data_IF_186041425530
#
_entry.id   IF_186041425530
#
_cell.length_a   1.000
_cell.length_b   1.000
_cell.length_c   1.000
_cell.angle_alpha   90.00
_cell.angle_beta   90.00
_cell.angle_gamma   90.00
#
_symmetry.space_group_name_H-M   'P 1'
#
loop_
_entity.id
_entity.type
_entity.pdbx_description
1 polymer ?
#
# COMPACT_ATOMS: atom_id res chain seq x y z
N UNK A 1 -5.61 -21.27 15.53
CA UNK A 1 -5.77 -20.46 14.24
C UNK A 1 -4.69 -21.09 12.87
N UNK A 2 -5.33 -20.88 11.96
CA UNK A 2 -4.58 -21.61 10.75
C UNK A 2 -3.52 -20.66 10.41
N UNK A 3 -2.74 -21.16 9.44
CA UNK A 3 -1.58 -20.06 8.81
C UNK A 3 -2.18 -18.92 8.17
N UNK A 4 -2.90 -19.79 7.20
CA UNK A 4 -3.47 -18.41 6.75
C UNK A 4 -4.51 -16.99 7.29
N UNK A 5 -4.79 -17.62 8.20
CA UNK A 5 -5.78 -16.31 8.97
C UNK A 5 -4.32 -15.35 9.60
N UNK A 6 -3.12 -15.69 9.80
CA UNK A 6 -2.37 -15.00 10.46
C UNK A 6 -1.41 -14.20 9.60
N UNK A 7 -1.49 -14.67 8.10
CA UNK A 7 -0.89 -14.62 6.75
C UNK A 7 -1.88 -13.06 6.36
N UNK A 8 -3.43 -13.52 6.52
CA UNK A 8 -4.34 -12.49 6.38
C UNK A 8 -4.28 -11.23 7.43
N UNK A 9 -4.32 -11.13 8.77
CA UNK A 9 -4.05 -10.31 9.64
C UNK A 9 -2.79 -9.42 9.46
N UNK A 10 -1.64 -10.06 8.96
CA UNK A 10 -0.33 -9.14 8.56
C UNK A 10 -0.69 -8.66 7.75
N UNK A 11 -1.49 -9.22 6.47
CA UNK A 11 -1.77 -8.53 5.12
C UNK A 11 -2.07 -7.28 5.33
N UNK A 12 -3.75 -7.50 5.87
CA UNK A 12 -4.60 -6.36 6.55
C UNK A 12 -3.80 -5.54 7.53
N UNK A 13 -2.89 -5.54 8.45
CA UNK A 13 -2.24 -4.82 8.54
C UNK A 13 -0.85 -3.89 7.77
N UNK A 14 -0.65 -4.57 6.72
CA UNK A 14 0.14 -4.12 5.96
C UNK A 14 -0.01 -2.87 5.41
N UNK A 15 -1.39 -3.06 4.77
CA UNK A 15 -2.45 -2.25 4.08
C UNK A 15 -2.84 -0.99 4.95
N UNK A 16 -3.33 -0.80 6.02
CA UNK A 16 -3.63 -0.23 7.00
C UNK A 16 -2.13 0.85 7.24
N UNK A 17 -1.76 0.48 7.70
CA UNK A 17 -0.26 0.99 7.92
C UNK A 17 0.25 1.83 6.60
N UNK A 18 0.18 1.26 5.49
CA UNK A 18 0.63 1.97 3.65
C UNK A 18 -0.32 3.02 3.93
N UNK A 19 -1.98 2.74 4.04
CA UNK A 19 -2.63 3.94 3.95
C UNK A 19 -2.64 4.95 4.84
N UNK A 20 -2.14 4.91 6.01
CA UNK A 20 -2.23 5.87 7.09
C UNK A 20 -0.63 6.91 6.73
N UNK A 21 0.19 6.11 6.68
CA UNK A 21 1.47 6.76 5.67
C UNK A 21 1.11 7.30 4.35
N UNK A 22 0.70 7.03 3.59
CA UNK A 22 0.12 7.78 2.17
C UNK A 22 -1.07 9.00 2.65
N UNK A 23 -1.74 9.03 3.41
CA UNK A 23 -2.38 9.86 4.25
C UNK A 23 -1.72 11.06 5.05
N UNK A 24 -0.58 10.49 5.65
CA UNK A 24 0.23 11.53 6.42
C UNK A 24 1.09 12.42 5.41
N UNK A 25 1.98 11.90 4.59
CA UNK A 25 2.24 11.90 3.54
C UNK A 25 1.26 13.43 2.42
N UNK A 26 0.55 12.87 2.08
CA UNK A 26 -0.12 13.55 1.75
C UNK A 26 -0.84 15.13 2.42
N UNK A 27 -1.02 15.08 4.10
CA UNK A 27 -1.39 16.02 5.15
C UNK A 27 0.01 16.87 4.89
N UNK A 28 1.55 16.54 4.83
CA UNK A 28 2.34 17.01 4.87
C UNK A 28 2.38 17.81 3.40
N UNK A 29 2.43 17.38 2.64
CA UNK A 29 2.56 18.15 1.09
C UNK A 29 1.32 19.34 1.06
N UNK A 30 0.14 18.85 1.23
CA UNK A 30 -0.67 20.09 1.66
C UNK A 30 0.10 21.73 2.65
N UNK A 31 0.55 20.86 3.90
CA UNK A 31 1.05 21.85 4.37
C UNK A 31 2.31 22.82 3.91
N UNK A 32 2.84 22.03 3.17
CA UNK A 32 4.56 22.78 2.26
C UNK A 32 4.11 23.54 1.12
N UNK A 33 2.67 23.80 0.84
CA UNK A 33 2.01 24.53 -0.08
C UNK A 33 1.90 24.16 -1.55
N UNK A 34 1.40 24.55 -2.31
CA UNK A 34 0.29 24.47 -3.64
C UNK A 34 1.27 23.82 -4.90
N UNK A 35 2.81 24.11 -4.45
CA UNK A 35 3.66 23.73 -5.53
C UNK A 35 4.42 22.14 -5.04
N UNK A 36 4.75 21.88 -3.62
CA UNK A 36 5.03 20.65 -2.84
C UNK A 36 3.88 19.58 -3.76
N UNK A 37 1.84 20.24 -3.21
CA UNK A 37 1.17 19.36 -3.67
C UNK A 37 1.20 19.01 -4.93
N UNK A 38 1.74 20.08 -6.36
CA UNK A 38 1.59 19.37 -7.78
C UNK A 38 2.66 18.48 -7.47
N UNK A 39 3.68 18.82 -7.53
CA UNK A 39 5.00 18.34 -7.26
C UNK A 39 5.14 16.79 -7.07
N UNK A 40 4.08 16.10 -6.23
CA UNK A 40 3.67 15.15 -5.48
C UNK A 40 2.38 14.46 -5.30
N UNK A 41 1.38 15.39 -6.46
CA UNK A 41 -0.03 14.37 -6.08
C UNK A 41 0.11 13.14 -7.36
N UNK A 42 1.30 13.08 -8.54
CA UNK A 42 1.30 11.79 -9.08
C UNK A 42 1.79 10.91 -8.33
N UNK A 43 2.80 10.83 -7.72
CA UNK A 43 3.20 9.96 -6.54
C UNK A 43 2.27 9.53 -5.17
N UNK A 44 1.59 10.94 -5.03
CA UNK A 44 0.24 10.19 -3.81
C UNK A 44 -0.76 9.67 -4.92
N UNK A 45 -0.72 9.28 -5.67
CA UNK A 45 -2.51 9.20 -6.59
C UNK A 45 -2.32 7.83 -7.08
N UNK A 46 -0.53 7.52 -7.61
CA UNK A 46 0.02 6.22 -7.96
C UNK A 46 0.04 5.41 -6.85
N UNK A 47 0.48 5.98 -5.74
CA UNK A 47 0.23 4.75 -4.06
C UNK A 47 -0.79 4.65 -3.72
N UNK A 48 -2.20 5.77 -3.33
CA UNK A 48 -3.11 5.06 -3.64
C UNK A 48 -4.13 4.33 -4.53
N UNK A 49 -3.73 4.31 -5.49
CA UNK A 49 -4.21 3.77 -6.75
C UNK A 49 -3.57 1.60 -6.51
N UNK A 50 -2.40 1.84 -5.72
CA UNK A 50 -2.10 0.38 -5.43
C UNK A 50 -2.53 0.04 -3.97
N UNK A 51 -2.40 0.80 -3.15
CA UNK A 51 -3.21 0.26 -2.39
C UNK A 51 -4.37 0.20 -2.17
N UNK A 52 -5.61 0.15 -3.48
CA UNK A 52 -6.77 -0.13 -3.26
C UNK A 52 -6.81 -1.35 -4.15
N UNK A 53 -6.03 -1.31 -4.92
CA UNK A 53 -5.59 -2.46 -5.64
C UNK A 53 -5.47 -3.85 -4.62
N UNK A 54 -4.43 -3.71 -3.66
CA UNK A 54 -4.13 -4.80 -2.71
C UNK A 54 -5.27 -4.80 -2.14
N UNK A 55 -5.99 -3.75 -1.58
CA UNK A 55 -7.28 -4.17 -0.77
C UNK A 55 -8.54 -4.80 -1.55
N UNK A 56 -8.36 -4.83 -3.04
CA UNK A 56 -9.19 -5.86 -3.59
C UNK A 56 -8.67 -6.98 -3.61
N UNK A 57 -7.05 -7.23 -4.02
CA UNK A 57 -6.59 -8.54 -3.86
C UNK A 57 -6.93 -9.31 -2.49
N UNK A 58 -6.46 -8.58 -1.87
CA UNK A 58 -6.67 -9.01 0.11
C UNK A 58 -8.07 -10.09 0.14
N UNK A 59 -9.19 -8.72 -0.58
CA UNK A 59 -10.32 -9.65 0.01
C UNK A 59 -10.90 -10.73 -1.02
N UNK A 60 -9.94 -10.64 -2.22
CA UNK A 60 -10.38 -11.95 -3.11
C UNK A 60 -9.72 -13.16 -2.63
N UNK A 61 -8.50 -13.04 -1.88
CA UNK A 61 -7.53 -13.77 -1.25
C UNK A 61 -8.34 -14.56 0.03
N UNK A 62 -9.61 -13.96 0.97
CA UNK A 62 -10.53 -14.45 1.57
C UNK A 62 -11.41 -15.16 0.78
N UNK A 63 -11.81 -15.21 0.05
CA UNK A 63 -12.68 -16.34 -0.94
C UNK A 63 -12.13 -17.25 -1.84
N UNK A 64 -10.47 -17.58 -1.86
CA UNK A 64 -9.79 -18.25 -2.50
C UNK A 64 -9.62 -19.85 -2.41
N UNK A 65 -10.01 -20.45 -2.87
CA UNK A 65 -9.47 -22.01 -2.52
C UNK A 65 -8.74 -22.40 -2.06
N UNK A 66 -8.53 -23.69 -1.39
CA UNK A 66 -7.11 -23.93 -0.47
C UNK A 66 -6.01 -23.80 -1.76
N UNK A 67 -6.55 -24.17 -2.60
CA UNK A 67 -5.34 -24.59 -4.42
C UNK A 67 -4.92 -23.41 -5.07
N UNK A 68 -5.51 -22.54 -4.96
CA UNK A 68 -5.35 -20.75 -4.96
C UNK A 68 -4.79 -19.69 -4.31
N UNK A 69 -5.48 -20.59 -2.51
CA UNK A 69 -4.33 -19.51 -1.89
C UNK A 69 -2.90 -19.01 -2.02
N UNK A 70 -1.95 -20.30 -2.01
CA UNK A 70 -0.51 -19.79 -2.03
C UNK A 70 -0.26 -19.41 -3.15
N UNK A 71 -0.73 -19.24 -4.39
CA UNK A 71 -0.33 -18.13 -5.91
C UNK A 71 -0.69 -16.80 -5.51
N UNK A 72 -2.26 -16.88 -5.03
CA UNK A 72 -2.61 -15.34 -4.83
C UNK A 72 -2.27 -14.58 -3.41
N UNK A 73 -1.83 -15.43 -2.71
CA UNK A 73 -0.82 -14.86 -1.44
C UNK A 73 0.08 -14.34 -2.07
N UNK A 74 0.90 -15.29 -2.23
CA UNK A 74 2.17 -14.59 -2.68
C UNK A 74 2.03 -13.61 -3.87
N UNK A 75 1.37 -13.22 -4.33
CA UNK A 75 0.86 -11.96 -5.07
C UNK A 75 0.37 -10.82 -5.01
N UNK A 76 0.08 -11.15 -3.42
CA UNK A 76 -0.48 -10.07 -2.85
C UNK A 76 0.63 -9.31 -1.94
N UNK A 77 1.67 -10.09 -1.28
CA UNK A 77 3.16 -10.06 -0.77
C UNK A 77 3.76 -9.58 -1.76
N UNK A 78 3.78 -10.03 -2.83
CA UNK A 78 5.21 -9.04 -4.03
C UNK A 78 4.48 -7.78 -4.09
N UNK A 79 3.18 -7.54 -4.35
CA UNK A 79 1.94 -6.03 -4.31
C UNK A 79 2.11 -5.41 -3.35
N UNK A 80 2.33 -5.74 -2.03
CA UNK A 80 2.53 -5.27 -0.70
C UNK A 80 4.15 -4.95 -0.78
N UNK A 81 5.07 -5.56 -1.15
CA UNK A 81 6.50 -5.48 -0.70
C UNK A 81 6.94 -4.10 -1.93
N UNK A 82 6.13 -4.06 -2.88
CA UNK A 82 6.31 -3.07 -3.90
C UNK A 82 6.03 -1.75 -3.69
N UNK A 83 4.38 -1.96 -3.63
CA UNK A 83 3.84 -0.44 -2.61
C UNK A 83 4.74 0.07 -1.80
N UNK A 84 4.99 -0.79 -0.87
CA UNK A 84 5.78 -0.29 0.61
C UNK A 84 7.14 0.80 -0.16
N UNK A 85 8.12 -0.38 -1.05
CA UNK A 85 8.94 0.24 -1.88
C UNK A 85 8.62 1.49 -2.84
N UNK A 86 7.73 1.63 -3.28
CA UNK A 86 7.18 3.36 -3.88
C UNK A 86 7.07 4.33 -3.11
N UNK A 87 6.39 3.74 -1.57
CA UNK A 87 6.53 4.72 -1.00
C UNK A 87 7.31 4.93 -0.23
N UNK A 88 8.51 4.37 0.03
CA UNK A 88 9.71 4.95 0.42
C UNK A 88 10.46 6.04 -0.61
N UNK A 89 10.20 5.39 -1.77
CA UNK A 89 11.15 6.16 -3.03
C UNK A 89 10.30 7.57 -2.68
N UNK A 90 8.82 7.90 -2.76
CA UNK A 90 8.23 9.14 -2.81
C UNK A 90 8.58 9.37 -1.48
N UNK A 91 8.54 9.21 -0.32
CA UNK A 91 8.74 9.99 0.62
C UNK A 91 10.19 10.04 0.84
N UNK A 92 11.01 9.92 0.45
CA UNK A 92 12.21 10.24 0.36
C UNK A 92 12.73 11.48 -0.88
N UNK A 93 11.95 11.56 -2.05
CA UNK A 93 12.10 12.74 -2.69
C UNK A 93 10.87 13.53 -2.24
N UNK A 94 10.12 13.42 -1.47
CA UNK A 94 9.78 14.54 -0.22
C UNK A 94 10.56 15.56 0.73
N UNK A 95 11.65 14.16 1.40
CA UNK A 95 12.61 14.91 2.37
C UNK A 95 13.80 15.41 1.36
N UNK A 96 14.05 15.29 0.55
CA UNK A 96 15.28 16.27 -0.66
C UNK A 96 14.46 17.30 -1.08
N UNK A 97 13.54 17.67 -1.51
CA UNK A 97 12.84 18.95 -1.76
C UNK A 97 12.30 19.54 -0.65
#
# INVERSE_FOLDING_TARGET
MRPEDDLFARLKAALARLDAEIDALAAKARQAGDEARSRYADDLERLKRRRVELEVRLDALRWASEAAFSSLARGLEDGAGLARKAFRDASARFRQG
#
